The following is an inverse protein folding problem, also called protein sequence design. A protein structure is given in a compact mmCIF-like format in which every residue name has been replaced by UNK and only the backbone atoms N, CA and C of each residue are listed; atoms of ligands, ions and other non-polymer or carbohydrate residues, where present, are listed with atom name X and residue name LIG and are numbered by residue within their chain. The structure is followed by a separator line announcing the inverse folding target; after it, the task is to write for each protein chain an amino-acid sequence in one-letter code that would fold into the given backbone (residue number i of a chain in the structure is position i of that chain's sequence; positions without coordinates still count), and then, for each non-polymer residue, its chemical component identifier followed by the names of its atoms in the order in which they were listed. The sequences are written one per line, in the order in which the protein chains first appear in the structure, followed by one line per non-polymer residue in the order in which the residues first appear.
data_IF_935082537492
#
_entry.id   IF_935082537492
#
_cell.length_a   1.000
_cell.length_b   1.000
_cell.length_c   1.000
_cell.angle_alpha   90.00
_cell.angle_beta   90.00
_cell.angle_gamma   90.00
#
_symmetry.space_group_name_H-M   'P 1'
#
loop_
_entity.id
_entity.type
_entity.pdbx_description
1 polymer ?
#
# COMPACT_ATOMS: atom_id res chain seq x y z
N UNK A 1 -17.74 -22.56 19.63
CA UNK A 1 -17.05 -24.25 19.42
C UNK A 1 -15.77 -23.82 19.08
N UNK A 2 -15.01 -24.43 19.92
CA UNK A 2 -13.70 -24.50 19.59
C UNK A 2 -13.05 -26.05 18.56
N UNK A 3 -12.64 -25.48 17.53
CA UNK A 3 -12.27 -26.37 16.57
C UNK A 3 -11.11 -27.21 17.04
N UNK A 4 -11.70 -28.53 16.73
CA UNK A 4 -10.81 -29.36 17.37
C UNK A 4 -10.07 -30.63 15.75
N UNK A 5 -8.87 -30.31 16.16
CA UNK A 5 -7.85 -31.09 14.56
C UNK A 5 -8.60 -32.75 14.92
N UNK A 6 -8.74 -33.17 13.76
CA UNK A 6 -9.09 -35.04 13.51
C UNK A 6 -8.11 -35.56 14.07
N UNK A 7 -8.77 -36.72 14.14
CA UNK A 7 -8.35 -37.84 15.21
C UNK A 7 -6.79 -38.16 14.19
N UNK A 8 -5.87 -37.92 14.40
CA UNK A 8 -4.45 -38.67 13.70
C UNK A 8 -3.88 -37.00 13.19
N UNK A 9 -4.11 -35.76 13.22
CA UNK A 9 -3.45 -35.23 12.83
C UNK A 9 -2.78 -33.96 13.64
N UNK A 10 -2.33 -34.25 14.75
CA UNK A 10 -2.32 -33.53 15.60
C UNK A 10 -0.80 -32.84 15.57
N UNK A 11 -0.09 -33.65 14.59
CA UNK A 11 1.15 -32.66 13.81
C UNK A 11 1.09 -32.73 12.00
N UNK A 12 1.20 -32.04 11.47
CA UNK A 12 1.20 -31.71 10.22
C UNK A 12 3.10 -31.84 9.90
N UNK A 13 3.48 -33.15 9.51
CA UNK A 13 4.53 -33.37 8.98
C UNK A 13 6.01 -32.93 10.08
N UNK A 14 6.75 -34.25 10.71
CA UNK A 14 8.36 -34.38 11.09
C UNK A 14 8.84 -33.23 11.66
N UNK A 15 8.10 -32.08 12.08
CA UNK A 15 8.75 -30.58 12.49
C UNK A 15 7.87 -30.19 13.99
N UNK A 16 7.06 -31.25 14.58
CA UNK A 16 6.47 -31.08 16.40
C UNK A 16 5.36 -29.63 16.31
N UNK A 17 4.72 -29.25 14.87
CA UNK A 17 3.70 -27.86 14.52
C UNK A 17 2.63 -28.37 14.75
N UNK A 18 1.78 -27.94 16.19
CA UNK A 18 0.91 -28.79 16.35
C UNK A 18 -0.62 -27.79 15.33
N UNK A 19 -1.26 -28.84 15.00
CA UNK A 19 -2.55 -28.75 14.14
C UNK A 19 -3.17 -27.78 14.93
N UNK A 20 -3.72 -26.74 14.80
CA UNK A 20 -4.46 -25.63 15.37
C UNK A 20 -5.42 -25.20 14.26
N UNK A 21 -5.69 -25.28 13.31
CA UNK A 21 -6.20 -24.49 12.04
C UNK A 21 -6.58 -25.59 11.03
N UNK A 22 -7.71 -25.48 10.00
CA UNK A 22 -7.74 -26.38 8.73
C UNK A 22 -6.44 -25.61 8.19
N UNK A 23 -6.17 -26.39 6.75
CA UNK A 23 -5.15 -25.58 5.69
C UNK A 23 -4.82 -26.92 4.66
N UNK A 24 -3.72 -26.90 3.72
CA UNK A 24 -3.23 -27.62 3.01
C UNK A 24 -2.25 -28.73 3.97
N UNK A 25 -2.36 -29.64 2.80
CA UNK A 25 -0.52 -30.41 2.92
C UNK A 25 0.32 -29.65 2.51
N UNK A 26 1.62 -30.12 3.25
CA UNK A 26 2.82 -29.61 2.68
C UNK A 26 2.79 -30.25 1.28
N UNK A 27 2.07 -31.46 0.58
CA UNK A 27 2.59 -31.75 -0.67
C UNK A 27 2.00 -30.90 -1.79
N UNK A 28 0.88 -30.50 -0.89
CA UNK A 28 -0.19 -29.71 -1.90
C UNK A 28 0.53 -28.08 -1.96
N UNK A 29 1.16 -28.18 -1.23
CA UNK A 29 1.60 -26.32 -1.28
C UNK A 29 2.55 -26.22 -1.98
N UNK A 30 3.74 -27.75 -2.07
CA UNK A 30 4.85 -28.06 -3.14
C UNK A 30 4.58 -27.90 -4.64
N UNK A 31 3.24 -28.02 -4.73
CA UNK A 31 2.40 -28.41 -6.32
C UNK A 31 2.45 -26.84 -6.34
N UNK A 32 2.10 -25.99 -5.02
CA UNK A 32 1.37 -24.99 -5.80
C UNK A 32 2.39 -23.84 -5.55
N UNK A 33 3.68 -24.34 -5.30
CA UNK A 33 4.67 -23.13 -5.24
C UNK A 33 4.89 -22.32 -6.24
N UNK A 34 4.61 -22.77 -7.70
CA UNK A 34 4.97 -21.74 -8.91
C UNK A 34 3.92 -20.85 -8.57
N UNK A 35 2.70 -20.96 -8.10
CA UNK A 35 1.41 -20.31 -8.33
C UNK A 35 1.38 -19.31 -7.40
N UNK A 36 2.12 -19.85 -5.92
CA UNK A 36 2.14 -18.36 -5.24
C UNK A 36 3.20 -17.77 -5.46
N UNK A 37 4.44 -17.78 -6.33
CA UNK A 37 5.48 -17.01 -6.69
C UNK A 37 4.91 -15.96 -7.50
N UNK A 38 3.95 -16.48 -8.13
CA UNK A 38 3.51 -15.81 -9.57
C UNK A 38 1.64 -14.89 -9.66
N UNK A 39 1.08 -15.96 -8.95
CA UNK A 39 -0.35 -15.22 -8.96
C UNK A 39 -0.77 -15.45 -7.49
N UNK A 40 -0.01 -15.22 -6.21
CA UNK A 40 -0.74 -14.96 -4.65
C UNK A 40 -1.70 -14.38 -4.60
N UNK A 41 -2.32 -13.65 -5.30
CA UNK A 41 -3.53 -13.18 -4.90
C UNK A 41 -4.70 -14.50 -5.18
N UNK A 42 -4.74 -14.94 -6.56
CA UNK A 42 -5.53 -16.81 -6.85
C UNK A 42 -5.11 -17.32 -5.72
N UNK A 43 -3.84 -17.68 -5.13
CA UNK A 43 -3.88 -18.78 -4.25
C UNK A 43 -4.54 -18.42 -3.11
N UNK A 44 -4.91 -17.28 -2.62
CA UNK A 44 -5.22 -16.78 -1.16
C UNK A 44 -6.74 -16.98 -1.06
N UNK A 45 -6.38 -16.61 -1.89
CA UNK A 45 -8.46 -16.71 -2.55
C UNK A 45 -8.99 -18.06 -2.39
N UNK A 46 -8.44 -18.89 -3.09
CA UNK A 46 -8.32 -20.54 -3.78
C UNK A 46 -8.70 -20.96 -1.97
N UNK A 47 -7.26 -20.60 -1.50
CA UNK A 47 -7.20 -21.21 -0.13
C UNK A 47 -8.08 -20.95 0.87
N UNK A 48 -8.55 -19.63 0.84
CA UNK A 48 -9.75 -19.09 1.63
C UNK A 48 -10.57 -19.94 1.68
N UNK A 49 -11.43 -20.59 -0.03
CA UNK A 49 -12.56 -20.86 -0.60
C UNK A 49 -12.59 -22.73 0.24
N UNK A 50 -11.54 -22.49 -0.06
CA UNK A 50 -11.30 -24.53 0.29
C UNK A 50 -11.60 -24.42 1.96
N UNK A 51 -10.67 -23.94 2.62
CA UNK A 51 -10.34 -24.38 4.29
C UNK A 51 -10.90 -23.54 4.94
N UNK A 52 -11.62 -22.13 4.71
CA UNK A 52 -11.91 -21.38 5.47
C UNK A 52 -11.28 -19.80 6.02
N UNK A 53 -12.04 -19.14 7.32
CA UNK A 53 -12.17 -17.94 7.25
C UNK A 53 -10.39 -17.82 7.93
N UNK A 54 -9.87 -19.26 8.87
CA UNK A 54 -9.08 -19.10 9.64
C UNK A 54 -7.67 -20.52 8.99
N UNK A 55 -6.80 -20.27 8.31
CA UNK A 55 -6.23 -21.17 7.71
C UNK A 55 -4.56 -21.13 7.71
N UNK A 56 -4.64 -22.55 8.10
CA UNK A 56 -2.94 -22.87 9.00
C UNK A 56 -2.07 -23.94 7.90
N UNK A 57 -1.18 -22.49 7.24
CA UNK A 57 0.23 -23.17 5.99
C UNK A 57 1.12 -24.14 7.27
N UNK A 58 1.65 -25.33 6.27
CA UNK A 58 2.30 -26.03 6.91
C UNK A 58 4.31 -25.41 6.55
N UNK A 59 4.11 -24.70 5.81
CA UNK A 59 5.10 -24.16 5.45
C UNK A 59 5.32 -22.95 5.37
N UNK A 60 5.68 -21.78 5.09
CA UNK A 60 7.08 -21.97 6.04
C UNK A 60 6.95 -21.66 7.73
N UNK A 61 8.64 -22.10 7.80
CA UNK A 61 8.48 -21.65 9.42
C UNK A 61 8.86 -20.43 9.55
N UNK A 62 8.66 -19.69 10.72
CA UNK A 62 7.51 -20.14 12.18
C UNK A 62 5.97 -20.54 11.20
N UNK A 63 5.04 -21.33 12.40
CA UNK A 63 3.71 -21.57 11.59
C UNK A 63 3.25 -20.12 10.69
N UNK A 64 2.76 -20.28 10.13
CA UNK A 64 1.42 -19.28 9.37
C UNK A 64 0.52 -19.43 8.77
N UNK A 65 -0.62 -18.31 9.11
CA UNK A 65 -1.50 -18.45 9.47
C UNK A 65 -2.28 -17.33 8.45
N UNK A 66 -3.56 -17.90 7.23
CA UNK A 66 -4.24 -17.03 6.75
C UNK A 66 -5.65 -16.29 7.86
N UNK A 67 -5.93 -15.50 7.53
CA UNK A 67 -6.91 -15.07 8.39
C UNK A 67 -7.96 -13.71 7.45
N UNK A 68 -9.44 -14.47 6.77
CA UNK A 68 -9.46 -13.75 6.18
C UNK A 68 -11.23 -12.78 6.24
N UNK A 69 -11.70 -13.75 7.60
CA UNK A 69 -12.63 -13.37 7.78
C UNK A 69 -12.58 -11.49 8.30
N UNK A 70 -13.43 -10.90 8.36
CA UNK A 70 -13.65 -9.55 9.03
C UNK A 70 -13.58 -9.53 10.61
N UNK A 71 -14.00 -10.49 10.98
CA UNK A 71 -13.85 -10.21 12.61
C UNK A 71 -12.32 -11.00 12.98
N UNK A 72 -11.96 -12.14 12.14
CA UNK A 72 -10.67 -12.41 12.71
C UNK A 72 -9.45 -11.44 11.92
N UNK A 73 -9.59 -10.71 11.01
CA UNK A 73 -9.20 -9.85 10.96
C UNK A 73 -9.14 -8.27 12.57
N UNK A 74 -10.02 -8.01 12.30
CA UNK A 74 -10.20 -7.06 13.49
C UNK A 74 -9.47 -7.69 14.87
N UNK A 75 -9.75 -8.94 15.34
CA UNK A 75 -9.28 -9.60 16.11
C UNK A 75 -7.69 -9.64 16.05
N UNK A 76 -6.92 -9.60 14.88
CA UNK A 76 -5.38 -9.56 14.64
C UNK A 76 -5.37 -8.08 14.93
N UNK A 77 -6.01 -7.33 14.22
CA UNK A 77 -5.37 -5.68 14.03
C UNK A 77 -5.79 -5.35 15.08
N UNK A 78 -6.66 -5.40 15.68
CA UNK A 78 -7.57 -4.30 16.77
C UNK A 78 -7.19 -5.14 18.00
N UNK A 79 -7.97 -5.93 18.03
CA UNK A 79 -8.20 -6.88 19.38
C UNK A 79 -6.94 -7.02 20.33
N UNK A 80 -6.27 -8.19 19.66
CA UNK A 80 -5.04 -8.53 20.23
C UNK A 80 -3.49 -7.96 19.48
N UNK A 81 -3.54 -6.56 18.95
CA UNK A 81 -2.55 -5.56 18.75
C UNK A 81 -1.20 -5.65 19.87
N UNK A 82 -1.82 -5.90 20.88
CA UNK A 82 -0.44 -6.05 21.84
C UNK A 82 0.26 -7.22 21.67
N UNK A 83 -0.17 -8.09 21.56
CA UNK A 83 0.42 -9.29 21.10
C UNK A 83 1.10 -9.44 19.65
N UNK A 84 1.03 -8.67 18.97
CA UNK A 84 1.56 -7.98 17.45
C UNK A 84 2.34 -7.66 17.60
N UNK A 85 3.78 -8.31 16.49
CA UNK A 85 4.52 -7.57 16.32
C UNK A 85 4.76 -7.01 14.66
N UNK A 86 5.35 -6.42 14.05
CA UNK A 86 5.72 -6.32 12.25
C UNK A 86 6.84 -6.95 12.31
N UNK A 87 7.82 -7.00 13.07
CA UNK A 87 9.37 -8.22 12.86
C UNK A 87 9.14 -9.31 11.62
N UNK A 88 7.69 -9.34 10.65
CA UNK A 88 7.88 -10.79 9.44
C UNK A 88 8.93 -10.27 8.56
N UNK A 89 8.84 -11.35 7.95
CA UNK A 89 10.39 -11.10 6.70
C UNK A 89 9.29 -10.25 5.47
N UNK A 90 8.44 -9.50 5.32
CA UNK A 90 7.72 -8.53 4.45
C UNK A 90 8.37 -6.93 4.80
N UNK A 91 8.26 -6.52 6.21
CA UNK A 91 8.72 -5.06 6.93
C UNK A 91 10.26 -5.83 7.65
N UNK A 92 10.94 -6.38 7.52
CA UNK A 92 11.81 -6.70 7.46
C UNK A 92 12.90 -6.09 6.55
N UNK A 93 12.37 -7.21 5.25
CA UNK A 93 12.67 -6.57 3.56
C UNK A 93 12.76 -5.26 3.12
N UNK A 94 11.39 -4.70 3.72
CA UNK A 94 11.10 -3.27 3.50
C UNK A 94 12.23 -2.65 4.14
N UNK A 95 12.20 -2.58 5.56
CA UNK A 95 13.59 -2.14 6.35
C UNK A 95 14.48 -1.96 5.61
N UNK A 96 14.91 -2.83 4.53
CA UNK A 96 16.40 -2.43 3.92
C UNK A 96 16.59 -1.57 3.24
N UNK A 97 15.36 -0.72 2.98
CA UNK A 97 14.66 0.36 1.95
C UNK A 97 15.04 1.42 3.09
N UNK A 98 13.71 1.50 3.76
CA UNK A 98 13.23 2.77 4.73
C UNK A 98 14.04 3.18 6.03
N UNK A 99 15.01 1.96 6.52
CA UNK A 99 15.15 1.81 7.60
C UNK A 99 13.81 1.54 8.56
N UNK A 100 14.01 2.04 9.58
CA UNK A 100 13.01 1.52 10.72
C UNK A 100 12.17 3.05 11.23
N UNK A 101 11.85 3.40 9.50
CA UNK A 101 10.44 4.30 10.36
C UNK A 101 9.11 4.12 10.08
N UNK A 102 8.24 5.08 10.39
CA UNK A 102 7.03 4.87 11.09
C UNK A 102 6.24 3.50 10.78
N UNK A 103 6.77 3.18 9.16
CA UNK A 103 5.68 1.89 8.70
C UNK A 103 6.05 0.60 8.74
N UNK A 104 7.90 0.60 8.86
CA UNK A 104 8.58 -0.91 9.41
C UNK A 104 8.52 -0.45 11.02
N UNK A 105 9.09 0.20 11.68
CA UNK A 105 9.63 0.11 13.13
C UNK A 105 8.53 -0.37 14.18
N UNK A 106 8.94 -0.77 14.84
CA UNK A 106 7.95 -1.92 15.90
C UNK A 106 8.03 -1.46 17.02
N UNK A 107 6.71 -1.65 18.21
CA UNK A 107 6.28 -1.46 19.49
C UNK A 107 7.20 0.30 20.06
N UNK A 108 8.04 0.15 20.73
CA UNK A 108 8.34 1.35 20.57
C UNK A 108 8.90 2.56 20.55
N UNK A 109 9.63 2.20 19.60
CA UNK A 109 10.35 3.07 18.28
C UNK A 109 8.76 3.70 17.54
N UNK A 110 8.14 2.86 17.24
CA UNK A 110 7.08 3.38 16.48
C UNK A 110 5.78 4.13 16.71
N UNK A 111 5.64 3.56 18.22
CA UNK A 111 4.95 4.50 19.16
C UNK A 111 5.57 6.52 19.62
N UNK A 112 6.25 6.15 19.25
CA UNK A 112 6.99 7.55 19.56
C UNK A 112 6.92 8.22 18.45
N UNK A 113 7.59 7.69 17.36
CA UNK A 113 7.34 8.45 15.77
C UNK A 113 6.06 8.70 15.50
N UNK A 114 4.99 7.63 15.91
CA UNK A 114 3.57 7.99 15.59
C UNK A 114 2.83 9.40 15.98
N UNK A 115 3.26 9.21 17.75
CA UNK A 115 2.76 10.99 18.09
C UNK A 115 3.75 12.07 17.62
N UNK A 116 4.66 11.71 17.50
CA UNK A 116 5.78 12.73 16.48
C UNK A 116 5.00 13.04 15.09
N UNK A 117 4.66 12.15 14.25
CA UNK A 117 4.31 12.74 13.07
C UNK A 117 2.92 12.92 13.47
N UNK A 118 1.77 12.73 13.74
CA UNK A 118 0.59 13.23 13.99
C UNK A 118 0.37 14.48 13.93
N UNK A 119 1.07 15.94 14.25
CA UNK A 119 0.58 17.07 13.94
C UNK A 119 0.61 17.35 12.66
N UNK A 120 1.34 16.53 11.57
CA UNK A 120 2.05 16.70 10.32
C UNK A 120 0.90 16.23 9.37
N UNK A 121 -0.58 15.64 10.06
CA UNK A 121 -1.57 14.73 9.16
C UNK A 121 -2.55 15.40 10.11
N UNK A 122 -3.00 16.56 10.51
CA UNK A 122 -4.08 17.34 10.87
C UNK A 122 -4.90 18.34 9.88
N UNK A 123 -5.75 18.43 9.95
CA UNK A 123 -6.56 19.46 8.88
C UNK A 123 -6.14 19.99 7.99
N UNK A 124 -5.23 21.11 8.95
CA UNK A 124 -4.07 21.84 7.96
C UNK A 124 -3.73 21.84 7.51
N UNK A 125 -2.69 20.36 7.45
CA UNK A 125 -1.78 20.42 6.57
C UNK A 125 -2.48 19.55 5.57
N UNK A 126 -3.83 18.74 5.44
CA UNK A 126 -4.46 17.93 4.55
C UNK A 126 -4.90 19.17 3.65
N UNK A 127 -5.17 20.52 3.91
CA UNK A 127 -5.72 21.21 3.31
C UNK A 127 -4.40 22.30 2.32
N UNK A 128 -3.39 22.22 3.25
CA UNK A 128 -2.18 22.52 2.10
C UNK A 128 -2.10 21.88 1.12
N UNK A 129 -2.12 20.22 1.30
CA UNK A 129 -1.88 18.86 0.23
C UNK A 129 -3.16 19.77 -0.93
N UNK A 130 -4.40 19.92 -0.68
CA UNK A 130 -4.97 20.39 -2.01
C UNK A 130 -4.76 21.49 -2.77
N UNK A 131 -3.79 22.22 -2.25
CA UNK A 131 -3.10 23.12 -3.04
C UNK A 131 -2.32 22.42 -4.13
N UNK A 132 -1.68 21.91 -3.72
CA UNK A 132 -0.49 20.93 -4.43
C UNK A 132 -1.15 20.14 -5.33
N UNK A 133 -2.24 19.10 -4.91
CA UNK A 133 -2.66 18.91 -5.86
C UNK A 133 -3.73 19.44 -7.02
N UNK A 134 -4.17 20.60 -6.79
CA UNK A 134 -4.30 21.30 -7.99
C UNK A 134 -3.41 21.94 -8.70
N UNK A 135 -2.05 22.08 -8.03
CA UNK A 135 -0.93 22.61 -8.87
C UNK A 135 -0.09 21.82 -10.13
N UNK A 136 -0.12 20.35 -9.22
CA UNK A 136 0.21 19.21 -10.10
C UNK A 136 -0.83 18.91 -11.54
N UNK A 137 -2.20 18.75 -10.94
CA UNK A 137 -3.46 18.72 -11.96
C UNK A 137 -2.95 19.89 -13.11
N UNK A 138 -2.84 21.32 -12.86
CA UNK A 138 -2.77 22.24 -13.93
C UNK A 138 -1.67 22.15 -15.26
N UNK A 139 -0.49 21.02 -14.57
CA UNK A 139 0.59 20.78 -15.23
C UNK A 139 0.41 19.42 -15.82
N UNK A 140 -0.62 18.12 -15.65
CA UNK A 140 -0.96 17.65 -15.89
C UNK A 140 -1.83 18.14 -17.00
N UNK A 141 -2.77 18.92 -17.01
CA UNK A 141 -3.93 19.83 -18.06
C UNK A 141 -2.64 20.10 -19.23
N UNK A 142 -2.46 20.89 -19.17
CA UNK A 142 -1.26 21.66 -20.26
C UNK A 142 -0.48 20.59 -20.86
N UNK A 143 0.13 19.52 -20.22
CA UNK A 143 1.08 17.83 -20.86
C UNK A 143 0.16 17.58 -21.87
N UNK A 144 -1.58 16.94 -21.00
CA UNK A 144 -2.32 16.62 -21.99
C UNK A 144 -3.10 17.00 -23.16
N UNK A 145 -3.18 18.66 -23.14
CA UNK A 145 -3.45 19.54 -24.24
C UNK A 145 -2.41 19.31 -24.98
N UNK A 146 -0.89 19.44 -25.05
CA UNK A 146 0.24 19.32 -25.93
C UNK A 146 -0.22 17.95 -27.03
N UNK A 147 -0.31 17.16 -25.75
CA UNK A 147 0.10 15.58 -26.29
C UNK A 147 -1.14 15.35 -27.28
N UNK A 148 -3.00 16.26 -27.21
CA UNK A 148 -3.72 16.21 -28.01
C UNK A 148 -4.09 16.96 -28.66
N UNK A 149 -2.76 17.66 -28.91
CA UNK A 149 -3.31 18.75 -30.06
C UNK A 149 -4.21 18.69 -31.24
N UNK A 150 -3.56 17.17 -31.55
CA UNK A 150 -4.30 16.62 -32.86
C UNK A 150 -5.10 16.03 -32.68
N UNK A 151 -5.93 16.12 -31.79
CA UNK A 151 -7.32 15.00 -31.46
C UNK A 151 -7.25 13.96 -30.22
N UNK A 152 -6.61 13.28 -30.29
CA UNK A 152 -6.18 11.75 -29.17
C UNK A 152 -4.70 11.34 -29.08
N UNK A 153 -4.77 11.19 -27.99
CA UNK A 153 -2.98 10.54 -27.86
C UNK A 153 -3.11 9.05 -26.93
N UNK A 154 -2.00 8.58 -27.28
CA UNK A 154 -1.49 7.13 -26.32
C UNK A 154 -1.23 7.73 -25.47
N UNK A 155 -1.69 7.16 -23.95
CA UNK A 155 -0.83 7.16 -22.84
C UNK A 155 -0.90 5.68 -21.86
N UNK A 156 0.37 5.72 -20.82
CA UNK A 156 0.51 5.14 -20.10
C UNK A 156 0.03 5.64 -18.84
N UNK A 157 -1.18 5.01 -18.45
CA UNK A 157 -2.17 5.62 -17.04
C UNK A 157 -1.19 5.49 -15.96
N UNK A 158 -0.58 4.31 -15.96
CA UNK A 158 -0.01 3.88 -14.61
C UNK A 158 1.17 4.52 -14.35
N UNK A 159 2.26 4.62 -15.80
CA UNK A 159 3.34 5.69 -15.36
C UNK A 159 3.22 6.95 -14.93
N UNK A 160 1.92 7.64 -15.52
CA UNK A 160 1.20 9.10 -15.45
C UNK A 160 1.06 9.33 -14.03
N UNK A 161 0.16 8.53 -13.17
CA UNK A 161 -0.33 8.07 -12.08
C UNK A 161 0.88 8.38 -11.01
N UNK A 162 2.38 7.59 -11.48
CA UNK A 162 3.22 7.30 -10.66
C UNK A 162 3.87 8.62 -10.82
N UNK A 163 4.34 9.46 -11.73
CA UNK A 163 4.74 10.91 -11.95
C UNK A 163 3.76 11.78 -10.66
N UNK A 164 2.63 11.52 -11.19
CA UNK A 164 1.61 12.90 -10.44
C UNK A 164 1.70 12.87 -8.75
N UNK A 165 1.43 11.26 -8.61
CA UNK A 165 1.28 11.00 -7.06
C UNK A 165 2.82 11.22 -6.42
N UNK A 166 3.99 10.99 -7.31
CA UNK A 166 5.22 11.74 -6.74
C UNK A 166 5.78 12.47 -6.38
N UNK A 167 5.23 13.73 -7.72
CA UNK A 167 4.79 15.34 -7.49
C UNK A 167 4.06 16.01 -6.59
N UNK A 168 3.05 14.92 -5.71
CA UNK A 168 2.10 15.48 -4.73
C UNK A 168 2.32 15.06 -3.48
N UNK A 169 3.46 14.08 -4.03
CA UNK A 169 3.74 14.19 -2.43
C UNK A 169 5.44 14.40 -1.97
N UNK A 170 5.81 14.25 -2.86
CA UNK A 170 7.00 15.56 -3.28
C UNK A 170 6.68 16.99 -2.40
N UNK A 171 5.72 17.70 -2.94
CA UNK A 171 5.05 18.91 -3.01
C UNK A 171 4.68 19.06 -1.15
N UNK A 172 3.17 18.21 -0.82
CA UNK A 172 2.82 18.15 0.54
C UNK A 172 3.83 17.78 2.22
N UNK A 173 5.07 16.77 1.26
CA UNK A 173 5.77 16.19 2.62
C UNK A 173 6.62 17.31 3.00
N UNK A 174 7.41 17.63 1.81
CA UNK A 174 8.91 18.12 1.88
C UNK A 174 8.63 19.67 1.49
N UNK A 175 7.94 20.21 0.60
CA UNK A 175 7.71 21.63 0.03
C UNK A 175 7.99 21.58 -1.64
N UNK A 176 8.06 22.52 -2.31
CA UNK A 176 7.93 22.52 -3.47
C UNK A 176 9.45 22.16 -4.16
N UNK A 177 10.41 21.98 -3.73
CA UNK A 177 11.76 21.77 -4.61
C UNK A 177 12.05 20.73 -4.57
N UNK A 178 11.19 19.72 -4.98
CA UNK A 178 11.52 18.44 -5.56
C UNK A 178 11.92 18.46 -7.34
N UNK A 179 11.18 20.08 -7.86
CA UNK A 179 11.27 20.03 -9.22
C UNK A 179 12.47 19.95 -9.81
N UNK A 180 13.19 18.51 -10.92
CA UNK A 180 13.91 18.02 -10.99
C UNK A 180 15.10 16.86 -10.71
N UNK A 181 14.13 16.47 -9.61
CA UNK A 181 14.86 15.69 -8.79
C UNK A 181 13.97 13.97 -8.61
N UNK A 182 12.57 14.36 -9.03
CA UNK A 182 11.41 13.85 -9.37
C UNK A 182 11.85 12.52 -9.80
N UNK A 183 12.08 12.33 -11.09
CA UNK A 183 12.38 11.41 -11.71
C UNK A 183 13.17 10.60 -11.32
N UNK A 184 14.88 11.07 -10.50
CA UNK A 184 16.03 10.35 -9.94
C UNK A 184 14.99 10.03 -8.50
N UNK A 185 14.43 10.12 -8.13
CA UNK A 185 13.79 9.74 -6.47
C UNK A 185 12.97 8.59 -7.12
N UNK A 186 11.91 8.69 -8.26
CA UNK A 186 11.12 7.53 -9.12
C UNK A 186 11.75 6.42 -9.23
N UNK A 187 13.10 6.63 -10.08
CA UNK A 187 13.62 5.71 -10.27
C UNK A 187 14.13 4.56 -9.11
N UNK A 188 14.94 5.53 -8.57
CA UNK A 188 15.44 4.35 -7.32
C UNK A 188 14.53 4.18 -6.10
N UNK A 189 13.47 4.61 -6.17
CA UNK A 189 12.94 3.94 -4.86
C UNK A 189 11.57 2.81 -6.26
N UNK A 190 11.64 3.10 -7.25
CA UNK A 190 11.04 1.33 -7.78
C UNK A 190 12.03 0.71 -7.40
N UNK A 191 13.29 0.86 -8.22
CA UNK A 191 14.37 0.02 -8.77
C UNK A 191 15.01 -0.71 -6.71
N UNK A 192 14.40 0.33 -5.96
CA UNK A 192 15.10 -0.35 -4.76
C UNK A 192 13.82 -1.47 -4.27
N UNK A 193 12.54 -0.98 -4.30
CA UNK A 193 11.31 -1.52 -3.76
C UNK A 193 11.51 -2.92 -4.82
N UNK A 194 11.35 -3.11 -6.28
CA UNK A 194 11.78 -4.06 -7.03
C UNK A 194 12.37 -4.93 -6.40
N UNK A 195 14.44 -4.55 -5.96
CA UNK A 195 14.91 -5.65 -4.63
C UNK A 195 14.30 -6.28 -3.70
N UNK A 196 13.21 -5.17 -3.01
CA UNK A 196 12.65 -5.91 -2.27
C UNK A 196 11.47 -6.91 -2.48
N UNK A 197 11.05 -6.64 -3.66
CA UNK A 197 9.86 -7.56 -4.06
C UNK A 197 10.72 -9.22 -4.42
N UNK A 198 11.94 -9.30 -5.57
CA UNK A 198 12.47 -10.39 -5.27
C UNK A 198 13.04 -11.13 -4.78
N UNK A 199 13.79 -10.37 -3.68
CA UNK A 199 13.93 -10.88 -2.30
C UNK A 199 13.08 -11.22 -1.35
N UNK A 200 11.85 -10.96 -1.08
CA UNK A 200 10.88 -11.53 -0.53
C UNK A 200 10.06 -12.90 -1.07
N UNK A 201 10.66 -12.32 -2.51
CA UNK A 201 9.97 -14.02 -2.95
C UNK A 201 10.61 -14.96 -3.36
N UNK A 202 12.49 -14.84 -3.07
CA UNK A 202 13.16 -16.18 -2.87
C UNK A 202 13.32 -16.34 -1.52
N UNK A 203 12.91 -17.73 -1.37
CA UNK A 203 12.82 -18.58 0.09
C UNK A 203 13.98 -18.67 0.34
N UNK A 204 15.48 -18.47 0.09
CA UNK A 204 16.86 -18.42 0.51
C UNK A 204 17.37 -17.17 -0.04
N UNK A 205 16.48 -16.15 0.82
CA UNK A 205 17.31 -14.64 -0.09
C UNK A 205 19.17 -15.00 0.47
N UNK A 206 19.86 -14.69 -0.30
CA UNK A 206 21.74 -14.62 0.21
C UNK A 206 21.71 -13.08 0.77
N UNK A 207 22.43 -13.07 2.08
CA UNK A 207 22.62 -12.05 2.59
C UNK A 207 22.99 -10.61 2.08
N UNK A 208 22.97 -9.69 1.88
CA UNK A 208 22.43 -8.54 1.19
C UNK A 208 24.51 -8.18 0.62
N UNK A 209 24.92 -8.58 1.92
CA UNK A 209 26.56 -8.23 1.87
C UNK A 209 27.75 -9.35 0.36
N UNK A 210 26.77 -10.53 0.07
CA UNK A 210 26.98 -11.10 -0.95
C UNK A 210 26.61 -10.73 -2.42
N UNK A 211 27.75 -10.29 -3.14
CA UNK A 211 28.04 -9.66 -4.31
C UNK A 211 26.89 -10.18 -5.40
N UNK A 212 25.60 -10.54 -5.20
CA UNK A 212 25.28 -11.57 -6.58
C UNK A 212 24.28 -10.06 -7.54
N UNK A 213 24.28 -10.18 -8.52
CA UNK A 213 23.65 -9.16 -9.51
C UNK A 213 22.43 -8.32 -8.90
N UNK A 214 21.42 -8.89 -8.45
CA UNK A 214 20.02 -8.49 -7.23
C UNK A 214 20.96 -8.08 -6.83
N UNK A 215 21.95 -7.87 -5.52
CA UNK A 215 22.33 -7.64 -4.47
C UNK A 215 22.90 -6.23 -5.04
N UNK A 216 23.56 -5.91 -5.37
CA UNK A 216 24.77 -5.07 -6.44
C UNK A 216 23.67 -4.23 -7.18
N UNK A 217 22.66 -4.20 -7.91
CA UNK A 217 21.40 -3.11 -7.84
C UNK A 217 20.92 -2.62 -7.21
N UNK A 218 20.47 -3.51 -5.70
CA UNK A 218 19.79 -3.32 -4.93
C UNK A 218 20.23 -2.28 -3.71
N UNK A 219 21.42 -2.66 -3.66
CA UNK A 219 23.11 -1.32 -2.75
C UNK A 219 23.09 -0.33 -3.53
N UNK A 220 22.99 -0.47 -4.94
CA UNK A 220 22.93 0.62 -5.56
C UNK A 220 21.81 1.71 -5.60
N UNK A 221 20.34 0.58 -5.74
CA UNK A 221 19.31 1.77 -5.90
C UNK A 221 18.64 2.41 -4.41
N UNK A 222 19.08 1.79 -3.33
CA UNK A 222 19.36 2.20 -2.12
C UNK A 222 20.35 3.17 -1.80
N UNK A 223 21.81 3.48 -2.25
CA UNK A 223 23.07 4.96 -2.24
C UNK A 223 22.00 5.56 -3.06
N UNK A 224 21.10 5.39 -4.23
CA UNK A 224 20.90 6.75 -5.10
C UNK A 224 19.53 7.73 -4.53
N UNK A 225 18.81 6.76 -3.49
CA UNK A 225 17.80 7.04 -2.53
C UNK A 225 18.51 8.18 -1.45
N UNK A 226 19.31 7.00 -0.82
CA UNK A 226 20.15 7.57 0.43
C UNK A 226 20.64 9.26 -0.16
N UNK A 227 20.86 9.46 -1.46
CA UNK A 227 21.70 10.68 -2.01
C UNK A 227 21.09 11.67 -2.02
N UNK A 228 19.29 11.02 -2.34
CA UNK A 228 18.73 12.46 -2.66
C UNK A 228 17.65 12.43 -1.79
N UNK A 229 17.58 11.70 -0.40
CA UNK A 229 16.96 11.81 0.41
C UNK A 229 17.99 12.94 1.65
N UNK A 230 19.15 12.57 1.61
CA UNK A 230 20.33 13.68 1.95
C UNK A 230 20.31 14.44 1.58
N UNK A 231 19.98 14.89 0.71
CA UNK A 231 20.08 16.28 -0.11
C UNK A 231 18.61 17.08 0.18
N UNK A 232 17.40 16.31 0.03
CA UNK A 232 16.44 17.04 0.96
C UNK A 232 16.91 17.63 2.11
N UNK A 233 16.70 17.21 2.84
CA UNK A 233 17.47 16.99 4.46
C UNK A 233 18.55 18.32 4.64
N UNK A 234 19.67 18.32 4.00
CA UNK A 234 20.55 19.18 3.45
C UNK A 234 20.05 20.77 3.43
N UNK A 235 19.11 20.50 2.18
CA UNK A 235 18.81 21.72 1.39
C UNK A 235 17.75 22.34 2.63
N UNK A 236 16.72 21.81 3.77
CA UNK A 236 15.89 22.22 4.50
C UNK A 236 16.85 23.02 5.81
N UNK A 237 18.16 21.99 6.27
CA UNK A 237 19.19 22.48 7.18
C UNK A 237 19.40 23.99 6.89
N UNK A 238 20.28 24.30 5.63
CA UNK A 238 20.74 25.06 5.18
C UNK A 238 19.62 26.80 4.97
N UNK A 239 18.44 25.94 4.81
CA UNK A 239 16.93 27.37 5.09
C UNK A 239 15.72 26.69 6.48
N UNK A 240 16.27 26.97 7.53
CA UNK A 240 15.79 26.38 8.73
C UNK A 240 14.35 27.61 9.20
N UNK A 241 13.74 26.94 9.41
CA UNK A 241 12.28 27.39 9.89
C UNK A 241 12.89 28.77 10.73
N UNK A 242 11.91 29.89 11.21
CA UNK A 242 12.66 30.96 11.56
C UNK A 242 11.81 30.32 13.21
N UNK A 243 12.17 30.57 14.20
CA UNK A 243 11.17 30.57 15.64
C UNK A 243 9.73 31.13 15.75
N UNK A 244 9.37 30.40 15.88
CA UNK A 244 7.35 31.14 15.98
C UNK A 244 6.83 30.55 14.51
N UNK A 245 7.49 30.90 13.66
CA UNK A 245 6.71 30.37 12.08
C UNK A 245 6.10 29.28 12.14
N UNK A 246 4.98 29.71 11.64
CA UNK A 246 4.31 28.23 10.54
C UNK A 246 4.58 27.36 10.48
N UNK A 247 4.58 25.70 10.17
CA UNK A 247 4.83 24.73 9.94
C UNK A 247 4.10 24.75 8.26
N UNK A 248 5.47 24.38 7.86
CA UNK A 248 5.36 24.55 6.39
C UNK A 248 5.27 23.32 5.77
N UNK A 249 5.56 22.10 5.79
CA UNK A 249 5.14 20.26 5.69
C UNK A 249 6.04 19.91 6.57
N UNK A 250 6.03 19.09 6.18
CA UNK A 250 6.32 17.38 7.15
C UNK A 250 7.76 17.24 7.52
N UNK A 251 8.51 17.73 6.48
CA UNK A 251 10.10 18.02 6.82
C UNK A 251 10.40 18.95 7.78
N UNK A 252 9.40 20.12 8.26
CA UNK A 252 9.66 20.80 9.50
C UNK A 252 9.33 20.41 10.66
N UNK A 253 7.97 19.40 10.50
CA UNK A 253 7.78 18.69 11.96
C UNK A 253 9.00 17.83 12.33
N UNK A 254 9.53 16.96 11.25
CA UNK A 254 10.50 15.82 11.86
C UNK A 254 12.07 16.92 12.06
N UNK A 255 12.29 18.04 11.71
CA UNK A 255 13.24 18.48 12.10
C UNK A 255 13.19 19.23 13.41
N UNK A 256 12.01 19.20 13.68
CA UNK A 256 11.56 20.34 15.19
C UNK A 256 12.32 20.23 16.44
N UNK A 257 13.46 20.59 16.42
CA UNK A 257 14.67 20.53 17.82
C UNK A 257 13.65 21.19 18.92
N UNK A 258 12.79 21.79 18.93
CA UNK A 258 11.76 21.93 20.51
C UNK A 258 11.30 20.85 21.09
N UNK A 259 10.85 19.60 20.04
CA UNK A 259 10.29 18.11 20.97
C UNK A 259 11.30 17.62 22.18
N UNK A 260 10.84 17.42 22.80
CA UNK A 260 11.29 16.90 23.82
C UNK A 260 12.26 15.62 23.78
N UNK A 261 12.06 15.18 22.55
CA UNK A 261 13.10 14.00 21.87
C UNK A 261 13.28 14.41 20.63
N UNK A 262 14.22 15.26 20.54
CA UNK A 262 14.33 15.61 18.75
C UNK A 262 14.75 14.22 17.84
N UNK A 263 14.45 14.72 17.21
CA UNK A 263 14.80 12.96 15.91
C UNK A 263 16.21 13.37 15.49
N UNK A 264 17.11 12.06 15.44
CA UNK A 264 18.19 12.40 15.20
C UNK A 264 18.05 12.13 13.05
N UNK A 265 19.45 12.50 12.53
CA UNK A 265 19.75 12.43 11.19
C UNK A 265 19.23 11.26 10.65
N UNK A 266 19.48 10.34 11.49
CA UNK A 266 19.09 8.64 10.61
C UNK A 266 17.71 8.76 10.70
N UNK A 267 16.90 8.93 11.85
CA UNK A 267 16.25 9.00 11.84
C UNK A 267 15.08 9.49 11.33
N UNK A 268 15.40 10.51 10.72
CA UNK A 268 14.69 11.84 9.61
C UNK A 268 14.91 11.02 8.56
N UNK A 269 16.26 10.51 7.98
CA UNK A 269 15.88 9.94 6.75
C UNK A 269 15.25 8.74 6.83
N UNK A 270 14.86 8.47 7.82
CA UNK A 270 13.99 6.99 7.18
C UNK A 270 12.60 7.24 7.41
N UNK A 271 12.02 8.46 7.90
CA UNK A 271 10.72 8.96 7.74
C UNK A 271 10.55 9.51 6.82
N UNK A 272 11.70 9.86 5.92
CA UNK A 272 11.64 10.61 4.35
C UNK A 272 11.26 9.74 3.66
N UNK A 273 12.46 8.88 4.11
CA UNK A 273 12.16 7.31 2.71
C UNK A 273 10.89 6.49 3.45
N UNK A 274 10.63 6.67 4.49
CA UNK A 274 8.94 5.78 4.27
C UNK A 274 8.16 6.56 3.94
N UNK A 275 7.90 8.03 3.93
CA UNK A 275 6.77 8.93 3.34
C UNK A 275 6.88 8.93 1.74
N UNK A 276 7.99 9.08 1.36
CA UNK A 276 8.26 8.80 -0.20
C UNK A 276 7.40 7.65 -0.55
N UNK A 277 7.72 6.40 -0.48
CA UNK A 277 8.04 4.68 -0.83
C UNK A 277 5.88 4.70 -0.01
N UNK A 278 5.49 4.75 0.84
CA UNK A 278 4.04 4.86 1.18
C UNK A 278 3.52 6.06 0.54
N UNK A 279 3.92 6.93 0.49
CA UNK A 279 2.52 7.88 -0.46
C UNK A 279 2.39 7.84 -1.50
N UNK A 280 3.38 7.75 -2.22
CA UNK A 280 3.74 7.59 -4.17
C UNK A 280 3.21 6.12 -4.79
N UNK A 281 3.75 5.22 -3.83
CA UNK A 281 3.12 4.04 -4.96
C UNK A 281 1.80 3.72 -4.41
N UNK A 282 1.09 4.06 -3.10
CA UNK A 282 0.11 3.05 -2.88
C UNK A 282 -0.97 4.21 -3.35
N UNK A 283 -0.52 5.47 -3.53
CA UNK A 283 -2.07 6.67 -4.55
C UNK A 283 -2.03 6.34 -6.20
N UNK A 284 -0.78 5.81 -6.57
CA UNK A 284 -0.56 6.01 -8.02
C UNK A 284 -1.05 4.55 -8.56
N UNK A 285 -1.22 3.67 -7.54
CA UNK A 285 -1.75 2.61 -7.70
C UNK A 285 -3.10 2.10 -7.93
N UNK A 286 -3.86 2.89 -6.47
CA UNK A 286 -5.10 3.11 -6.40
C UNK A 286 -5.80 3.85 -7.59
N UNK A 287 -5.04 5.01 -7.96
CA UNK A 287 -5.64 5.83 -9.18
C UNK A 287 -5.70 4.94 -10.57
N UNK A 288 -4.76 4.46 -10.66
CA UNK A 288 -4.02 3.14 -11.54
C UNK A 288 -5.89 2.42 -11.93
N UNK A 289 -5.96 1.87 -10.95
CA UNK A 289 -6.95 1.13 -11.01
C UNK A 289 -8.11 1.58 -10.74
N UNK A 290 -8.34 2.62 -10.72
CA UNK A 290 -9.70 4.01 -10.84
C UNK A 290 -10.30 3.80 -12.32
N UNK A 291 -8.72 3.87 -12.83
CA UNK A 291 -9.07 4.55 -14.25
C UNK A 291 -9.32 3.30 -15.19
N UNK A 292 -8.35 1.63 -14.96
CA UNK A 292 -8.89 0.78 -15.50
C UNK A 292 -10.65 0.61 -15.27
N UNK A 293 -10.94 0.39 -13.76
CA UNK A 293 -11.94 0.01 -13.42
C UNK A 293 -13.42 0.89 -14.31
N UNK A 294 -13.09 2.68 -14.16
CA UNK A 294 -14.31 3.40 -14.99
C UNK A 294 -14.07 3.17 -16.11
N UNK A 295 -12.88 2.63 -16.92
CA UNK A 295 -12.70 2.11 -18.47
C UNK A 295 -13.32 0.88 -18.45
N UNK A 296 -13.59 0.07 -18.00
CA UNK A 296 -14.18 -1.35 -18.10
C UNK A 296 -15.80 -1.04 -17.32
N UNK A 297 -16.54 -0.01 -17.09
CA UNK A 297 -17.81 0.56 -15.97
C UNK A 297 -18.26 2.00 -17.01
N UNK A 298 -18.15 2.06 -18.43
CA UNK A 298 -18.41 3.35 -18.70
C UNK A 298 -19.68 4.19 -18.34
N UNK A 299 -20.77 3.63 -17.57
CA UNK A 299 -21.92 4.09 -17.17
C UNK A 299 -21.60 4.93 -15.26
N UNK A 300 -20.36 4.36 -15.05
CA UNK A 300 -19.82 4.97 -13.64
C UNK A 300 -18.69 5.97 -13.83
N UNK A 301 -18.39 5.86 -15.47
CA UNK A 301 -17.02 7.14 -15.85
C UNK A 301 -17.98 8.18 -16.52
N UNK A 302 -19.49 7.99 -16.61
CA UNK A 302 -20.54 8.92 -17.16
C UNK A 302 -21.34 9.29 -15.66
N UNK A 303 -21.36 9.02 -15.09
CA UNK A 303 -22.29 9.03 -13.81
C UNK A 303 -20.99 9.99 -13.06
N UNK A 304 -20.18 9.58 -12.94
CA UNK A 304 -18.58 10.34 -12.28
C UNK A 304 -18.47 12.05 -12.88
N UNK A 305 -18.13 11.82 -14.12
CA UNK A 305 -17.89 12.90 -15.01
C UNK A 305 -19.46 14.43 -14.88
N UNK A 306 -20.95 13.66 -14.92
CA UNK A 306 -22.02 14.48 -14.06
C UNK A 306 -22.15 14.82 -13.13
N UNK A 307 -21.50 13.88 -11.97
CA UNK A 307 -21.40 14.00 -10.90
C UNK A 307 -20.18 13.74 -9.87
N UNK A 308 -19.42 14.69 -10.13
CA UNK A 308 -17.99 15.13 -9.17
C UNK A 308 -17.80 14.84 -7.93
N UNK A 309 -19.07 15.03 -7.42
CA UNK A 309 -18.82 14.53 -6.05
C UNK A 309 -18.57 13.02 -5.49
N UNK A 310 -19.18 12.40 -6.63
CA UNK A 310 -18.98 11.01 -6.66
C UNK A 310 -17.28 10.31 -6.41
N UNK A 311 -16.75 10.81 -6.92
CA UNK A 311 -15.07 10.62 -6.75
C UNK A 311 -14.45 9.82 -5.53
N UNK A 312 -14.80 10.50 -4.73
CA UNK A 312 -14.80 9.56 -3.31
C UNK A 312 -15.36 8.21 -3.01
N UNK A 313 -16.62 8.04 -3.79
CA UNK A 313 -17.23 6.82 -3.71
C UNK A 313 -16.48 5.64 -4.70
N UNK A 314 -16.55 6.10 -6.18
CA UNK A 314 -15.62 5.71 -6.80
C UNK A 314 -14.09 5.25 -6.54
N UNK A 315 -12.83 5.82 -5.91
CA UNK A 315 -11.93 6.13 -5.17
C UNK A 315 -12.18 4.59 -3.76
N UNK A 316 -13.18 4.90 -3.04
CA UNK A 316 -13.08 3.94 -1.64
C UNK A 316 -13.55 2.85 -2.86
N UNK A 317 -14.69 2.43 -3.29
CA UNK A 317 -14.55 0.83 -4.45
C UNK A 317 -13.56 0.50 -5.22
N UNK A 318 -12.95 1.45 -5.24
CA UNK A 318 -11.51 1.32 -5.64
C UNK A 318 -10.52 0.41 -5.39
N UNK A 319 -10.91 1.27 -4.12
CA UNK A 319 -9.90 0.80 -2.64
C UNK A 319 -10.33 -0.59 -2.16
N UNK A 320 -11.30 -1.02 -2.54
CA UNK A 320 -12.25 -2.14 -2.01
C UNK A 320 -11.52 -3.51 -3.59
N UNK A 321 -11.84 -3.17 -4.31
CA UNK A 321 -11.66 -4.45 -5.51
C UNK A 321 -9.98 -4.72 -5.62
N UNK A 322 -9.05 -3.37 -5.51
CA UNK A 322 -7.49 -3.29 -5.77
C UNK A 322 -6.91 -2.26 -4.43
N UNK A 323 -7.13 -3.17 -3.11
CA UNK A 323 -6.24 -2.35 -2.04
C UNK A 323 -4.80 -2.55 -2.57
N UNK A 324 -4.26 -1.54 -2.82
CA UNK A 324 -2.62 -1.39 -2.90
C UNK A 324 -1.70 -2.34 -1.87
N UNK A 325 -2.07 -2.28 -0.25
CA UNK A 325 -1.34 -3.19 0.62
C UNK A 325 -2.58 -4.21 0.46
N UNK A 326 -2.63 -4.91 0.04
CA UNK A 326 -2.81 -6.49 -0.41
C UNK A 326 -3.14 -7.77 0.17
N UNK A 327 -1.77 -7.43 1.06
CA UNK A 327 -1.53 -8.30 2.58
C UNK A 327 -1.12 -7.26 3.53
N UNK A 328 -1.20 -7.88 4.70
CA UNK A 328 -0.58 -7.04 6.03
C UNK A 328 -0.51 -8.41 7.04
N UNK A 329 0.90 -8.29 7.42
CA UNK A 329 1.14 -9.42 8.02
C UNK A 329 1.73 -8.77 9.57
N UNK A 330 1.45 -9.91 10.36
CA UNK A 330 1.87 -9.72 11.82
C UNK A 330 2.82 -10.83 12.40
N UNK A 331 3.79 -10.90 13.41
CA UNK A 331 4.23 -12.29 14.16
C UNK A 331 3.70 -11.91 15.57
N UNK A 332 3.01 -12.83 16.06
CA UNK A 332 2.54 -13.20 17.44
C UNK A 332 3.55 -13.10 18.47
N UNK A 333 3.38 -12.37 19.29
CA UNK A 333 4.75 -12.34 20.51
C UNK A 333 4.61 -13.56 22.12
N UNK A 334 2.48 -13.91 22.15
CA UNK A 334 2.44 -14.84 22.66
C UNK A 334 1.37 -15.72 21.68
N UNK A 335 0.70 -16.67 22.13
CA UNK A 335 -0.58 -17.37 21.63
C UNK A 335 -1.63 -16.63 21.86
N UNK A 336 -2.47 -16.36 21.22
CA UNK A 336 -3.37 -15.54 20.48
C UNK A 336 -4.52 -16.62 20.37
N UNK A 337 -6.27 -16.25 20.51
CA UNK A 337 -7.26 -16.30 19.81
C UNK A 337 -8.07 -15.83 18.78
N UNK A 338 -8.03 -16.52 17.63
CA UNK A 338 -8.71 -15.77 16.65
C UNK A 338 -9.92 -16.37 15.95
N UNK A 339 -10.77 -16.37 16.42
CA UNK A 339 -12.25 -16.68 15.61
C UNK A 339 -12.30 -18.20 16.81
N UNK A 340 -11.59 -18.65 17.11
CA UNK A 340 -12.00 -19.96 18.09
C UNK A 340 -10.71 -20.99 17.77
N UNK A 341 -9.73 -20.31 17.11
CA UNK A 341 -8.50 -20.98 16.32
C UNK A 341 -7.47 -20.45 17.50
N UNK A 342 -6.75 -21.22 18.09
CA UNK A 342 -5.25 -20.90 18.81
C UNK A 342 -4.04 -20.91 18.05
N UNK A 343 -3.79 -19.25 17.60
CA UNK A 343 -2.61 -19.39 16.89
C UNK A 343 -1.06 -19.61 18.39
N UNK A 344 -0.59 -19.87 17.85
CA UNK A 344 0.73 -20.25 19.15
C UNK A 344 1.55 -18.80 18.99
N UNK A 345 2.44 -18.97 19.92
CA UNK A 345 3.63 -17.57 19.89
C UNK A 345 4.82 -17.72 18.75
N UNK A 346 5.13 -16.88 18.39
CA UNK A 346 6.07 -16.54 16.64
C UNK A 346 5.31 -16.98 15.70
N UNK A 347 3.92 -17.06 15.32
CA UNK A 347 3.62 -17.54 14.52
C UNK A 347 3.26 -16.33 13.20
N UNK A 348 3.51 -16.56 12.19
CA UNK A 348 3.21 -15.40 11.04
C UNK A 348 1.57 -15.33 10.53
N UNK A 349 1.29 -14.39 11.18
CA UNK A 349 -0.90 -13.94 10.77
C UNK A 349 -0.55 -13.07 9.80
N UNK A 350 -1.17 -13.81 8.42
CA UNK A 350 -1.19 -12.79 7.63
C UNK A 350 -3.10 -12.84 7.04
N UNK A 351 -3.62 -10.94 7.60
CA UNK A 351 -4.71 -10.83 6.52
C UNK A 351 -4.06 -9.92 5.69
N UNK A 352 -5.40 -10.58 4.41
CA UNK A 352 -5.40 -10.31 3.18
C UNK A 352 -6.67 -9.25 2.91
N UNK A 353 -6.39 -7.77 2.65
CA UNK A 353 -7.05 -7.09 2.57
C UNK A 353 -7.86 -7.30 0.92
N UNK A 354 -7.14 -7.80 0.04
CA UNK A 354 -7.95 -8.81 -1.23
C UNK A 354 -9.03 -9.78 -1.24
N UNK A 355 -8.34 -10.63 -0.10
CA UNK A 355 -9.30 -11.56 0.05
C UNK A 355 -10.71 -11.22 0.92
N UNK A 356 -10.39 -10.27 2.52
CA UNK A 356 -11.91 -9.73 3.25
C UNK A 356 -12.47 -8.85 2.41
N UNK A 357 -11.99 -8.29 1.36
CA UNK A 357 -12.51 -6.95 0.24
C UNK A 357 -13.57 -8.18 -0.05
N UNK A 358 -13.41 -9.80 -0.34
CA UNK A 358 -13.82 -10.62 -1.51
C UNK A 358 -14.74 -11.61 -0.84
N UNK A 359 -14.82 -11.23 0.54
CA UNK A 359 -15.75 -11.87 1.26
C UNK A 359 -17.06 -11.19 1.15
N UNK A 360 -18.41 -12.21 0.69
CA UNK A 360 -19.59 -12.33 0.32
C UNK A 360 -20.78 -11.99 1.42
N UNK A 361 -20.37 -12.19 2.54
CA UNK A 361 -20.83 -12.27 3.60
C UNK A 361 -20.79 -10.57 4.08
N UNK A 362 -20.22 -10.14 3.76
CA UNK A 362 -19.95 -8.46 4.03
C UNK A 362 -20.08 -7.70 2.31
N UNK A 363 -19.30 -8.64 1.45
CA UNK A 363 -19.70 -7.10 0.24
C UNK A 363 -20.46 -8.06 -0.72
N UNK A 364 -22.17 -7.76 -1.30
CA UNK A 364 -22.74 -8.64 -2.18
C UNK A 364 -22.20 -8.36 -3.32
N UNK A 365 -22.08 -9.58 -4.37
CA UNK A 365 -21.32 -9.39 -5.54
C UNK A 365 -20.08 -8.60 -5.63
N UNK A 366 -18.98 -9.40 -4.80
CA UNK A 366 -17.85 -8.82 -4.54
C UNK A 366 -16.99 -8.35 -5.88
N UNK A 367 -16.89 -9.26 -6.81
CA UNK A 367 -16.53 -8.53 -7.76
C UNK A 367 -17.01 -7.33 -8.79
N UNK A 368 -18.06 -6.96 -8.45
CA UNK A 368 -18.70 -6.00 -9.35
C UNK A 368 -18.11 -4.82 -8.68
N UNK A 369 -18.13 -3.76 -9.65
CA UNK A 369 -17.31 -2.26 -8.98
C UNK A 369 -18.81 -1.14 -8.71
N UNK A 370 -19.07 -1.09 -7.45
CA UNK A 370 -20.64 -0.38 -7.36
C UNK A 370 -19.82 0.75 -6.40
N UNK A 371 -19.84 1.57 -6.98
CA UNK A 371 -19.49 2.67 -5.97
C UNK A 371 -20.12 3.36 -4.88
N UNK A 372 -21.87 2.91 -5.25
CA UNK A 372 -22.46 3.53 -4.64
C UNK A 372 -22.78 2.42 -3.25
N UNK A 373 -21.91 1.55 -3.06
CA UNK A 373 -21.96 0.88 -1.78
C UNK A 373 -21.56 1.68 -0.31
N UNK A 374 -20.66 2.85 -0.94
CA UNK A 374 -19.98 3.58 0.26
C UNK A 374 -21.16 5.38 0.25
N UNK A 375 -21.97 5.16 -0.33
CA UNK A 375 -22.78 6.16 -0.29
C UNK A 375 -22.95 6.41 0.87
N UNK A 376 -23.73 5.61 2.36
CA UNK A 376 -23.60 5.42 3.38
C UNK A 376 -22.77 5.12 4.01
N UNK A 377 -21.71 5.59 4.00
CA UNK A 377 -20.26 5.64 4.33
C UNK A 377 -19.77 3.82 4.36
N UNK A 378 -18.49 3.54 4.53
CA UNK A 378 -18.06 2.44 4.50
C UNK A 378 -18.29 1.27 5.88
N UNK A 379 -18.51 0.44 5.57
CA UNK A 379 -19.06 -1.02 6.70
C UNK A 379 -17.77 -0.92 8.03
N UNK A 380 -18.57 -1.08 9.08
CA UNK A 380 -17.63 -0.80 10.49
C UNK A 380 -16.35 -2.23 10.42
N UNK A 381 -17.15 -3.63 9.42
CA UNK A 381 -15.85 -4.48 9.59
C UNK A 381 -15.73 -4.97 7.91
N UNK A 382 -14.70 -5.14 7.88
CA UNK A 382 -14.36 -5.95 6.33
C UNK A 382 -13.85 -4.81 5.33
N UNK A 383 -13.63 -3.39 5.47
CA UNK A 383 -13.13 -2.88 4.95
C UNK A 383 -11.68 -1.98 5.29
N UNK A 384 -10.73 -2.59 4.70
CA UNK A 384 -8.79 -2.85 5.10
C UNK A 384 -8.33 -2.20 3.81
N UNK A 385 -8.38 -1.37 3.62
CA UNK A 385 -7.56 -0.62 2.58
C UNK A 385 -6.24 -0.13 3.07
N UNK A 386 -6.43 0.85 4.33
CA UNK A 386 -5.60 1.30 5.00
C UNK A 386 -5.37 0.86 6.16
N UNK A 387 -5.46 -1.07 6.46
CA UNK A 387 -5.15 -1.58 7.65
C UNK A 387 -6.54 -1.31 8.50
N UNK A 388 -6.13 -1.43 10.03
CA UNK A 388 -7.09 -1.22 11.34
C UNK A 388 -6.47 -0.90 12.32
N UNK A 389 -7.17 -0.86 13.40
CA UNK A 389 -6.79 -0.74 15.11
C UNK A 389 -5.26 0.43 14.86
N UNK A 390 -4.43 0.45 15.83
CA UNK A 390 -3.72 1.78 16.33
C UNK A 390 -2.25 1.88 15.30
N UNK A 391 -2.27 0.51 14.30
CA UNK A 391 -1.66 0.93 12.99
C UNK A 391 -2.23 1.05 12.39
N UNK A 392 -3.51 2.04 11.97
CA UNK A 392 -4.24 2.55 10.55
C UNK A 392 -2.96 3.68 10.08
N UNK A 393 -3.12 3.43 8.94
CA UNK A 393 -2.69 4.40 8.40
C UNK A 393 -2.74 6.07 8.12
N UNK A 394 -1.72 6.40 8.75
CA UNK A 394 -1.55 7.77 8.94
C UNK A 394 -2.43 8.79 8.23
N UNK A 395 -1.42 8.67 7.01
CA UNK A 395 -1.99 9.35 5.42
C UNK A 395 -3.50 8.80 4.89
N UNK A 396 -4.36 8.15 5.72
CA UNK A 396 -5.45 7.69 5.02
C UNK A 396 -6.42 8.65 4.34
N UNK A 397 -6.78 9.66 5.74
CA UNK A 397 -7.66 11.23 5.25
C UNK A 397 -7.03 11.83 4.40
N UNK A 398 -5.62 12.49 4.14
CA UNK A 398 -5.19 12.57 3.10
C UNK A 398 -5.10 12.17 1.40
N UNK A 399 -4.98 10.98 2.05
CA UNK A 399 -5.07 10.20 0.63
C UNK A 399 -6.41 9.73 -0.16
N UNK A 400 -7.21 9.94 0.69
CA UNK A 400 -8.78 9.69 0.05
C UNK A 400 -9.52 11.25 -0.64
N UNK A 401 -8.43 12.40 0.25
CA UNK A 401 -8.98 13.57 -0.26
C UNK A 401 -8.36 13.57 -1.97
N UNK A 402 -7.40 13.40 -1.49
CA UNK A 402 -6.38 13.58 -2.99
C UNK A 402 -6.40 12.53 -3.84
N UNK A 403 -6.94 11.44 -3.62
CA UNK A 403 -7.89 10.51 -4.42
C UNK A 403 -8.81 10.87 -5.77
N UNK A 404 -9.83 11.48 -4.14
CA UNK A 404 -11.22 12.07 -4.88
C UNK A 404 -10.85 13.52 -5.58
N UNK A 405 -10.16 14.32 -5.36
CA UNK A 405 -9.75 15.52 -5.94
C UNK A 405 -9.07 14.87 -7.62
N UNK A 406 -8.44 14.40 -7.53
CA UNK A 406 -7.55 14.05 -8.92
C UNK A 406 -8.89 12.76 -9.65
N UNK A 407 -9.62 12.26 -9.28
CA UNK A 407 -10.32 11.71 -9.88
C UNK A 407 -11.47 12.79 -10.54
N UNK A 408 -11.73 13.73 -9.62
CA UNK A 408 -13.18 14.60 -10.22
C UNK A 408 -12.15 15.23 -10.99
N UNK A 409 -11.23 15.79 -11.00
CA UNK A 409 -10.91 17.02 -11.58
C UNK A 409 -10.64 16.45 -13.54
N UNK A 410 -10.03 14.82 -13.48
CA UNK A 410 -9.53 14.18 -14.80
C UNK A 410 -10.62 14.30 -15.48
N UNK A 411 -11.90 13.53 -14.78
CA UNK A 411 -12.75 13.24 -15.24
C UNK A 411 -14.18 14.06 -15.83
N UNK A 412 -13.70 15.31 -15.77
CA UNK A 412 -14.27 16.05 -15.95
C UNK A 412 -13.81 16.86 -17.77
N UNK A 413 -12.31 16.52 -17.63
CA UNK A 413 -11.85 17.41 -18.43
C UNK A 413 -11.31 16.51 -19.57
N UNK A 414 -10.92 15.01 -19.23
CA UNK A 414 -10.70 14.40 -19.91
C UNK A 414 -11.07 13.04 -20.26
N UNK A 415 -11.60 11.78 -20.93
CA UNK A 415 -12.08 10.85 -21.16
C UNK A 415 -10.14 9.71 -21.37
N UNK A 416 -10.50 8.78 -20.77
CA UNK A 416 -9.34 8.04 -20.36
C UNK A 416 -10.58 6.37 -21.24
N UNK A 417 -10.04 6.09 -22.47
CA UNK A 417 -10.75 5.03 -22.29
C UNK A 417 -9.95 3.66 -22.74
N UNK A 418 -10.18 2.33 -22.55
CA UNK A 418 -9.22 0.84 -22.50
C UNK A 418 -8.87 0.87 -24.16
N UNK A 419 -7.28 0.49 -24.45
CA UNK A 419 -7.29 0.35 -26.09
C UNK A 419 -7.95 -1.01 -26.50
N UNK A 420 -8.27 -2.03 -25.83
CA UNK A 420 -8.70 -3.23 -25.73
C UNK A 420 -9.44 -3.61 -24.57
N UNK A 421 -10.42 -4.42 -24.73
CA UNK A 421 -11.72 -4.71 -23.76
C UNK A 421 -10.50 -6.09 -22.97
N UNK A 422 -9.40 -6.10 -22.62
CA UNK A 422 -9.01 -7.62 -22.39
C UNK A 422 -8.89 -7.06 -20.54
N UNK A 423 -9.17 -8.07 -19.47
CA UNK A 423 -8.54 -8.44 -18.38
C UNK A 423 -6.85 -7.98 -18.40
N UNK A 424 -6.76 -6.92 -17.12
CA UNK A 424 -5.36 -6.38 -17.13
C UNK A 424 -4.51 -7.46 -16.01
N UNK A 425 -3.52 -8.01 -16.46
CA UNK A 425 -2.98 -8.85 -15.50
C UNK A 425 -2.56 -8.16 -14.07
N UNK A 426 -3.00 -8.59 -13.04
CA UNK A 426 -2.27 -7.82 -11.73
C UNK A 426 -1.26 -8.48 -11.48
N UNK A 427 0.09 -7.26 -11.15
CA UNK A 427 1.33 -7.43 -10.29
C UNK A 427 1.20 -7.25 -9.01
N UNK A 428 1.13 -8.42 -7.97
CA UNK A 428 1.41 -8.42 -7.24
C UNK A 428 2.67 -8.40 -5.89
N UNK A 429 3.06 -7.31 -6.63
CA UNK A 429 4.30 -6.81 -5.77
C UNK A 429 4.44 -5.95 -4.29
N UNK A 430 5.16 -5.12 -4.31
CA UNK A 430 5.06 -4.51 -2.90
C UNK A 430 3.12 -3.79 -2.75
N UNK A 431 2.84 -3.10 -3.81
CA UNK A 431 1.49 -3.00 -4.20
C UNK A 431 0.95 -3.67 -5.26
N UNK A 432 -0.69 -3.46 -6.10
CA UNK A 432 -1.04 -3.90 -6.85
C UNK A 432 -0.95 -3.29 -7.97
N UNK A 433 -0.44 -3.51 -8.96
CA UNK A 433 0.14 -3.34 -10.27
C UNK A 433 -0.47 -3.44 -11.25
N UNK A 434 -0.82 -3.15 -12.18
CA UNK A 434 -1.02 -3.62 -14.03
C UNK A 434 0.38 -4.03 -14.04
N UNK A 435 0.27 -5.74 -14.60
CA UNK A 435 1.59 -5.93 -15.30
C UNK A 435 1.93 -5.41 -16.60
N UNK A 436 2.86 -4.59 -16.71
CA UNK A 436 3.06 -4.29 -18.42
C UNK A 436 2.45 -2.66 -18.51
N UNK A 437 1.99 -1.99 -17.01
CA UNK A 437 0.98 -0.77 -17.30
C UNK A 437 -0.21 -0.41 -17.70
N UNK A 438 -0.54 0.82 -17.88
CA UNK A 438 -1.95 0.65 -17.82
C UNK A 438 -2.24 1.62 -19.28
N UNK A 439 -1.95 0.90 -21.13
CA UNK A 439 -1.94 1.61 -22.46
C UNK A 439 -3.53 2.29 -22.24
N UNK A 440 -4.24 3.57 -22.74
CA UNK A 440 -5.35 4.21 -22.51
C UNK A 440 -5.39 4.81 -23.52
N UNK A 441 -6.01 5.49 -23.98
CA UNK A 441 -6.73 6.57 -24.85
C UNK A 441 -6.90 7.70 -24.35
N UNK A 442 -6.22 8.67 -24.22
CA UNK A 442 -6.47 10.30 -24.06
C UNK A 442 -7.03 10.60 -25.09
N UNK A 443 -8.25 11.35 -24.54
CA UNK A 443 -9.03 12.26 -25.81
C UNK A 443 -9.76 13.39 -24.45
N UNK A 444 -9.75 15.01 -25.10
CA UNK A 444 -10.12 16.08 -24.51
C UNK A 444 -11.43 15.77 -23.68
N UNK A 445 -12.24 16.15 -23.10
CA UNK A 445 -13.58 16.47 -23.29
C UNK A 445 -13.96 17.58 -23.96
N UNK A 446 -14.92 17.80 -24.97
CA UNK A 446 -15.33 19.13 -25.63
C UNK A 446 -15.96 19.67 -24.77
N UNK A 447 -16.09 21.25 -24.19
CA UNK A 447 -17.20 21.99 -23.65
C UNK A 447 -18.69 21.65 -24.42
#
# INVERSE_FOLDING_TARGET
MTWTAPPGSRTRHGWNTPVTAPGPENREMLKRFREIQHNPLNFLLQTWQLHGDVVQFPIPRPASYLVSSPQGARDVLVNNHRAMSKRTIQYSTLSLVTGEGLLTADTETWKTSRRQLAPAFHHEMISLATNHVATALNRLDQNWAELTSEGSALIDVDQTMMNLALEITGATLFGSDLTGQVDQLTSATLRALHGVVVRARNPLPMPLAIPTPNNLGMRKAIRELDTAVNAIIDRRLADPLPPGSPIRDMLDVLMDQTLEQPLSRKQIRYEVATFIVAGHETIASALTWAWYLLGSNPEEAQRLQVHPERAALVFDETLRLYPPAWVITRRTLESVEVEGFLIPADALVIVSPWVVHRNERVWPNPELFIPDRFANGAPMLGYLPFGAGPRLCIGRDMARLQGAQILSHISQNWQLSPIHNQQVPVDASVTLRPQGGLPMRLTRIKD
#
